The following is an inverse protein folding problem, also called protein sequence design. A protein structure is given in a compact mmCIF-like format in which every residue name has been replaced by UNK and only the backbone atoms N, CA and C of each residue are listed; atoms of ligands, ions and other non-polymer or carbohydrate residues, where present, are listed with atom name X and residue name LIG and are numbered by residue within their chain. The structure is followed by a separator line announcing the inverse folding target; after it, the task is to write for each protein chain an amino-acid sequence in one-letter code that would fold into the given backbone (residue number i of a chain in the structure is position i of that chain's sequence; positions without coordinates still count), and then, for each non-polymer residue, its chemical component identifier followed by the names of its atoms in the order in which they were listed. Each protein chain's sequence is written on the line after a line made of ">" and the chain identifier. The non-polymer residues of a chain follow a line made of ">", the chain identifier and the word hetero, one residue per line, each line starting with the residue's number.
data_IF_627553572715
#
_entry.id   IF_627553572715
#
_cell.length_a   1.000
_cell.length_b   1.000
_cell.length_c   1.000
_cell.angle_alpha   90.00
_cell.angle_beta   90.00
_cell.angle_gamma   90.00
#
_symmetry.space_group_name_H-M   'P 1'
#
loop_
_entity.id
_entity.type
_entity.pdbx_description
1 polymer ?
#
# COMPACT_ATOMS: atom_id res chain seq x y z
N UNK A 1 24.42 -20.13 8.38
CA UNK A 1 23.67 -19.91 6.95
C UNK A 1 22.40 -20.02 7.39
N UNK A 2 21.76 -18.82 7.91
CA UNK A 2 19.93 -19.05 7.33
C UNK A 2 19.76 -17.81 6.73
N UNK A 3 19.68 -17.94 5.74
CA UNK A 3 19.39 -17.05 4.39
C UNK A 3 17.78 -16.53 4.28
N UNK A 4 17.58 -15.59 5.83
CA UNK A 4 16.40 -15.15 5.45
C UNK A 4 15.64 -14.23 4.15
N UNK A 5 16.05 -14.95 3.50
CA UNK A 5 14.85 -14.63 1.53
C UNK A 5 13.60 -14.55 2.61
N UNK A 6 13.25 -12.84 2.33
CA UNK A 6 12.25 -12.45 2.19
C UNK A 6 10.91 -12.83 3.62
N UNK A 7 11.26 -11.73 4.47
CA UNK A 7 9.90 -11.42 5.51
C UNK A 7 8.51 -12.11 4.61
N UNK A 8 8.24 -12.95 5.08
CA UNK A 8 6.56 -13.30 4.62
C UNK A 8 5.73 -12.08 4.36
N UNK A 9 5.20 -11.96 2.78
CA UNK A 9 4.95 -10.57 2.71
C UNK A 9 2.99 -10.64 3.05
N UNK A 10 3.03 -10.08 4.36
CA UNK A 10 1.58 -10.23 4.76
C UNK A 10 0.22 -8.99 4.07
N UNK A 11 -0.86 -9.61 3.94
CA UNK A 11 -1.94 -8.87 3.41
C UNK A 11 -1.85 -7.33 3.96
N UNK A 12 -1.41 -7.38 5.15
CA UNK A 12 -1.11 -5.62 5.94
C UNK A 12 -0.07 -4.72 4.96
N UNK A 13 0.85 -5.52 4.63
CA UNK A 13 2.28 -5.20 3.55
C UNK A 13 1.60 -4.69 2.20
N UNK A 14 0.88 -5.69 1.66
CA UNK A 14 0.12 -4.96 0.25
C UNK A 14 -0.76 -3.76 0.52
N UNK A 15 -1.46 -3.91 1.67
CA UNK A 15 -2.47 -3.23 1.89
C UNK A 15 -1.98 -2.02 2.13
N UNK A 16 -1.09 -2.09 2.89
CA UNK A 16 -0.06 -0.60 3.37
C UNK A 16 1.02 0.08 1.90
N UNK A 17 1.27 -1.10 1.03
CA UNK A 17 1.09 -0.81 -0.40
C UNK A 17 0.81 -0.02 -1.21
N UNK A 18 -0.55 -0.22 -1.22
CA UNK A 18 -1.36 0.48 -2.07
C UNK A 18 -1.91 2.10 -1.20
N UNK A 19 -1.94 1.84 -0.07
CA UNK A 19 -2.45 3.38 0.75
C UNK A 19 -0.73 4.31 0.37
N UNK A 20 0.54 3.64 0.15
CA UNK A 20 1.36 4.61 0.15
C UNK A 20 1.34 4.83 -1.32
N UNK A 21 1.41 4.62 -2.23
CA UNK A 21 1.03 4.54 -3.79
C UNK A 21 -0.04 5.60 -3.50
N UNK A 22 -1.29 5.38 -3.20
CA UNK A 22 -2.41 6.28 -3.72
C UNK A 22 -1.82 7.47 -3.00
N UNK A 23 -1.48 7.46 -1.99
CA UNK A 23 -1.12 8.78 -1.02
C UNK A 23 0.06 9.58 -1.96
N UNK A 24 1.19 8.98 -2.57
CA UNK A 24 1.97 9.57 -3.15
C UNK A 24 1.68 10.26 -4.62
N UNK A 25 0.29 9.36 -5.29
CA UNK A 25 -0.05 9.62 -6.58
C UNK A 25 -0.54 11.20 -6.48
N UNK A 26 -1.43 11.21 -5.21
CA UNK A 26 -2.38 12.26 -5.00
C UNK A 26 -1.74 13.42 -4.51
N UNK A 27 -0.91 13.68 -3.78
CA UNK A 27 0.24 14.29 -3.35
C UNK A 27 1.04 14.87 -4.90
N UNK A 28 1.40 13.87 -5.57
CA UNK A 28 2.30 14.10 -6.74
C UNK A 28 1.61 15.03 -7.76
N UNK A 29 0.15 14.73 -7.80
CA UNK A 29 -0.91 15.33 -8.60
C UNK A 29 -1.26 16.40 -8.43
N UNK A 30 -1.02 17.07 -7.02
CA UNK A 30 -1.81 18.21 -5.82
C UNK A 30 -2.88 18.14 -5.98
N UNK A 31 -3.95 16.95 -6.58
CA UNK A 31 -4.87 16.90 -6.87
C UNK A 31 -5.80 15.61 -6.34
N UNK A 32 -7.33 14.98 -5.79
CA UNK A 32 -7.74 14.23 -5.53
C UNK A 32 -7.94 13.98 -4.40
N UNK A 33 -8.54 12.58 -3.97
CA UNK A 33 -9.27 11.83 -2.79
C UNK A 33 -8.59 10.49 -2.45
N UNK A 34 -7.56 10.67 -1.73
CA UNK A 34 -6.88 9.61 -0.97
C UNK A 34 -7.81 8.32 -0.53
N UNK A 35 -8.64 8.91 -0.04
CA UNK A 35 -9.37 8.21 1.24
C UNK A 35 -9.98 7.20 0.94
N UNK A 36 -10.63 6.90 -0.54
CA UNK A 36 -11.40 5.59 -1.16
C UNK A 36 -10.28 4.34 -1.50
N UNK A 37 -9.29 5.05 -2.23
CA UNK A 37 -7.92 3.85 -2.17
C UNK A 37 -7.45 3.27 -0.53
N UNK A 38 -7.11 4.02 -0.32
CA UNK A 38 -6.77 3.89 1.23
C UNK A 38 -7.69 3.34 2.24
N UNK A 39 -9.24 3.14 2.32
CA UNK A 39 -10.36 2.62 2.75
C UNK A 39 -10.44 1.37 2.29
N UNK A 40 -10.47 1.25 0.76
CA UNK A 40 -10.42 0.25 0.17
C UNK A 40 -9.08 -0.85 0.00
N UNK A 41 -8.19 -0.43 0.47
CA UNK A 41 -6.79 -1.39 0.36
C UNK A 41 -6.40 -2.52 1.32
N UNK A 42 -7.52 -3.19 2.17
CA UNK A 42 -7.21 -4.44 2.71
C UNK A 42 -8.51 -5.41 1.80
N UNK A 43 -9.35 -4.80 1.40
CA UNK A 43 -9.87 -5.63 0.42
C UNK A 43 -9.69 -6.00 -1.03
N UNK A 44 -8.16 -5.06 -1.46
CA UNK A 44 -7.81 -5.53 -2.69
C UNK A 44 -6.77 -6.45 -2.65
N UNK A 45 -6.54 -6.94 -1.09
CA UNK A 45 -5.01 -7.49 -1.16
C UNK A 45 -5.40 -8.63 -0.29
#
# INVERSE_FOLDING_TARGET
>A
MQDQALADVTHKDMANAIRALAMDAVQKANSGHPGMPMGMADVAT
#
